data_IF_354755029129
#
_entry.id   IF_354755029129
#
_cell.length_a   1.000
_cell.length_b   1.000
_cell.length_c   1.000
_cell.angle_alpha   90.00
_cell.angle_beta   90.00
_cell.angle_gamma   90.00
#
_symmetry.space_group_name_H-M   'P 1'
#
loop_
_entity.id
_entity.type
_entity.pdbx_description
1 polymer ?
#
# COMPACT_ATOMS: atom_id res chain seq x y z
N UNK A 1 -51.63 -34.57 27.05
CA UNK A 1 -51.16 -34.35 25.36
C UNK A 1 -50.44 -33.20 25.43
N UNK A 2 -49.14 -33.47 25.46
CA UNK A 2 -47.87 -32.34 25.79
C UNK A 2 -47.59 -32.10 24.46
N UNK A 3 -47.43 -30.77 24.20
CA UNK A 3 -46.48 -30.55 22.93
C UNK A 3 -45.01 -30.11 23.47
N UNK A 4 -44.10 -30.97 23.16
CA UNK A 4 -42.82 -30.48 23.05
C UNK A 4 -42.13 -29.28 22.13
N UNK A 5 -42.07 -28.57 22.27
CA UNK A 5 -40.86 -27.43 21.83
C UNK A 5 -39.47 -27.74 21.54
N UNK A 6 -39.09 -28.63 20.80
CA UNK A 6 -37.58 -27.94 20.57
C UNK A 6 -37.02 -26.96 20.31
N UNK A 7 -36.80 -26.03 21.72
CA UNK A 7 -35.50 -24.49 21.02
C UNK A 7 -34.16 -25.16 21.18
N UNK A 8 -33.07 -25.25 20.15
CA UNK A 8 -31.73 -24.78 20.71
C UNK A 8 -31.03 -23.98 21.09
N UNK A 9 -30.65 -24.16 22.32
CA UNK A 9 -29.71 -23.30 23.02
C UNK A 9 -28.62 -23.42 22.54
N UNK A 10 -27.98 -21.81 21.96
CA UNK A 10 -27.03 -20.83 21.93
C UNK A 10 -26.83 -19.92 21.27
N UNK A 11 -27.42 -19.18 22.19
CA UNK A 11 -27.52 -17.70 22.41
C UNK A 11 -25.60 -17.43 22.34
N UNK A 12 -25.53 -16.83 21.07
CA UNK A 12 -24.07 -16.40 20.70
C UNK A 12 -24.35 -15.41 20.46
N UNK A 13 -23.97 -13.87 21.31
CA UNK A 13 -23.82 -12.79 21.14
C UNK A 13 -22.57 -12.69 20.97
N UNK A 14 -21.89 -12.15 19.61
CA UNK A 14 -20.63 -11.53 19.66
C UNK A 14 -20.79 -10.32 19.71
N UNK A 15 -20.55 -10.13 20.86
CA UNK A 15 -19.78 -8.18 21.72
C UNK A 15 -18.41 -8.64 20.91
N UNK A 16 -17.85 -6.97 20.39
CA UNK A 16 -17.22 -6.63 19.72
C UNK A 16 -16.05 -6.47 21.16
N UNK A 17 -15.53 -7.18 21.78
CA UNK A 17 -14.98 -6.99 23.24
C UNK A 17 -13.95 -8.15 23.43
N UNK A 18 -13.42 -8.71 22.99
CA UNK A 18 -12.45 -9.75 22.58
C UNK A 18 -11.45 -9.26 21.97
N UNK A 19 -10.70 -8.36 21.35
CA UNK A 19 -8.84 -8.29 21.22
C UNK A 19 -7.98 -6.97 22.24
N UNK A 20 -8.37 -7.35 23.51
CA UNK A 20 -7.08 -6.54 24.29
C UNK A 20 -7.25 -7.43 25.64
N UNK A 21 -6.36 -8.23 25.40
CA UNK A 21 -5.10 -8.27 26.24
C UNK A 21 -3.72 -9.23 26.02
N UNK A 22 -2.88 -9.25 24.91
CA UNK A 22 -1.88 -10.10 24.92
C UNK A 22 -0.65 -8.41 25.38
N UNK A 23 0.25 -8.93 26.57
CA UNK A 23 0.66 -8.16 27.10
C UNK A 23 2.33 -8.12 26.01
N UNK A 24 2.43 -6.87 25.08
CA UNK A 24 3.81 -6.71 24.70
C UNK A 24 4.53 -6.29 25.26
N UNK A 25 6.11 -6.43 26.11
CA UNK A 25 6.22 -6.08 26.54
C UNK A 25 7.63 -5.53 25.42
N UNK A 26 7.40 -3.88 25.71
CA UNK A 26 8.36 -3.01 25.38
C UNK A 26 8.12 -2.16 26.72
N UNK A 27 9.38 -2.10 26.97
CA UNK A 27 9.81 -0.66 27.87
C UNK A 27 9.95 0.35 26.76
N UNK A 28 9.61 1.67 27.33
CA UNK A 28 10.19 2.78 26.71
C UNK A 28 11.10 3.14 26.41
N UNK A 29 11.32 3.76 25.12
CA UNK A 29 13.00 4.65 25.19
C UNK A 29 12.42 6.19 25.04
N UNK A 30 12.07 7.15 25.79
CA UNK A 30 11.87 8.60 25.90
C UNK A 30 12.59 9.49 24.97
N UNK A 31 11.85 9.86 23.53
CA UNK A 31 11.97 10.76 22.90
C UNK A 31 11.90 12.13 23.68
N UNK A 32 13.51 12.92 23.46
CA UNK A 32 12.77 14.32 23.95
C UNK A 32 14.03 14.88 22.75
N UNK A 33 13.20 15.61 21.96
CA UNK A 33 13.70 16.77 20.56
C UNK A 33 13.65 18.08 21.38
N UNK A 34 15.12 19.07 21.50
CA UNK A 34 14.91 20.04 20.46
C UNK A 34 15.80 21.14 20.52
N UNK A 35 16.45 21.48 19.59
CA UNK A 35 17.05 22.92 19.26
C UNK A 35 17.48 23.73 20.45
N UNK A 36 18.64 24.60 19.66
CA UNK A 36 19.38 26.16 19.32
C UNK A 36 21.00 25.12 20.44
N UNK A 37 22.21 26.32 20.03
CA UNK A 37 22.48 27.08 18.99
C UNK A 37 24.09 27.04 19.00
N UNK A 38 25.07 26.91 18.09
CA UNK A 38 24.81 28.56 17.39
C UNK A 38 25.86 29.53 18.21
N UNK A 39 27.46 28.61 18.70
CA UNK A 39 28.35 30.14 18.77
C UNK A 39 29.87 29.16 18.39
N UNK A 40 30.48 29.73 18.30
CA UNK A 40 31.35 30.85 17.90
C UNK A 40 32.69 30.67 18.56
N UNK A 41 33.65 31.40 18.46
CA UNK A 41 34.85 31.38 19.02
C UNK A 41 35.97 30.61 19.73
N UNK A 42 37.26 30.51 20.10
CA UNK A 42 38.16 31.34 19.44
C UNK A 42 39.23 30.61 19.82
N UNK A 43 40.43 30.91 18.50
CA UNK A 43 42.21 31.08 19.20
C UNK A 43 42.44 30.47 20.44
N UNK A 44 43.62 29.77 20.12
CA UNK A 44 44.98 30.22 20.07
C UNK A 44 45.82 29.24 19.15
N UNK A 45 46.29 29.50 18.08
CA UNK A 45 47.18 30.76 17.75
C UNK A 45 48.82 29.98 18.42
N UNK A 46 49.62 29.52 17.54
CA UNK A 46 50.06 29.85 16.58
C UNK A 46 52.10 29.81 17.56
N UNK A 47 52.62 28.94 16.87
CA UNK A 47 53.77 29.94 15.98
C UNK A 47 54.81 30.88 16.66
N UNK A 48 55.86 30.71 16.08
CA UNK A 48 57.05 30.72 16.91
C UNK A 48 58.02 30.34 17.58
N UNK A 49 59.09 29.84 17.10
CA UNK A 49 60.37 30.41 16.54
C UNK A 49 61.13 30.06 15.86
N UNK A 50 61.29 30.38 15.03
CA UNK A 50 63.07 30.20 14.58
C UNK A 50 63.76 31.38 14.50
N UNK A 51 64.72 31.56 15.64
CA UNK A 51 65.63 32.34 15.94
C UNK A 51 66.37 32.35 16.85
N UNK A 52 68.11 31.72 16.73
CA UNK A 52 68.94 32.11 17.29
C UNK A 52 69.11 32.76 18.97
N UNK A 53 69.73 31.82 19.73
CA UNK A 53 70.40 32.16 21.00
C UNK A 53 71.44 30.96 21.28
N UNK A 54 72.85 31.28 20.36
CA UNK A 54 73.09 32.69 19.92
C UNK A 54 73.64 33.77 21.49
N UNK A 55 74.33 32.91 22.68
CA UNK A 55 75.50 33.45 23.95
C UNK A 55 75.85 32.61 24.63
N UNK A 56 76.93 32.33 24.21
CA UNK A 56 77.72 31.98 25.41
C UNK A 56 77.69 30.79 25.98
N UNK A 57 78.81 29.61 25.47
CA UNK A 57 80.00 29.75 25.71
C UNK A 57 80.61 30.13 26.97
N UNK A 58 79.82 30.21 28.10
CA UNK A 58 80.57 29.89 29.10
C UNK A 58 81.30 28.50 29.34
N UNK A 59 82.43 27.90 28.97
CA UNK A 59 83.35 27.05 29.61
C UNK A 59 83.00 27.10 30.92
N UNK A 60 82.36 25.98 31.52
CA UNK A 60 81.97 25.36 32.58
C UNK A 60 82.80 24.15 31.77
N UNK A 61 83.69 23.93 32.23
CA UNK A 61 84.83 22.66 32.65
C UNK A 61 83.79 22.46 33.91
N UNK A 62 82.56 21.09 33.25
CA UNK A 62 82.12 20.40 33.75
C UNK A 62 83.27 19.50 33.36
N UNK A 63 84.03 18.99 34.81
CA UNK A 63 84.52 17.87 34.48
C UNK A 63 84.01 16.95 34.51
N UNK A 64 84.25 16.18 33.39
CA UNK A 64 83.73 14.56 33.65
C UNK A 64 84.28 13.87 34.33
N UNK A 65 83.61 14.28 35.21
CA UNK A 65 83.45 13.65 36.68
C UNK A 65 82.40 12.39 35.99
N UNK A 66 83.50 11.12 35.77
CA UNK A 66 82.72 10.16 35.20
C UNK A 66 82.03 9.85 35.47
N UNK A 67 80.74 9.22 35.72
CA UNK A 67 79.50 9.00 36.59
C UNK A 67 80.11 7.91 37.22
N UNK A 68 79.75 8.69 38.67
CA UNK A 68 80.40 7.41 39.79
C UNK A 68 79.65 5.78 39.14
N UNK A 69 80.65 4.63 39.39
CA UNK A 69 79.74 3.33 39.26
C UNK A 69 78.97 3.05 39.76
N UNK A 70 78.18 4.00 40.92
CA UNK A 70 76.73 4.02 41.06
C UNK A 70 75.36 4.80 40.10
N UNK A 71 76.57 5.53 39.36
CA UNK A 71 75.54 6.51 38.51
C UNK A 71 74.87 5.48 37.21
N UNK A 72 76.57 5.31 36.64
CA UNK A 72 76.33 4.22 35.36
C UNK A 72 75.15 3.04 35.29
N UNK A 73 75.77 2.30 36.68
CA UNK A 73 74.99 1.27 36.64
C UNK A 73 73.33 1.46 36.77
N UNK A 74 72.85 2.77 37.93
CA UNK A 74 71.51 3.02 37.84
C UNK A 74 71.06 3.43 36.55
N UNK A 75 71.42 4.31 35.78
CA UNK A 75 71.58 5.00 34.33
C UNK A 75 71.57 3.42 33.51
N UNK A 76 72.04 2.54 32.89
CA UNK A 76 71.98 1.33 32.46
C UNK A 76 71.18 0.07 33.11
N UNK A 77 70.43 0.04 34.28
CA UNK A 77 69.10 -0.35 34.61
C UNK A 77 67.82 0.10 34.75
N UNK A 78 67.94 1.56 34.73
CA UNK A 78 66.74 2.05 33.79
C UNK A 78 66.72 1.94 32.37
N UNK A 79 67.76 2.14 31.57
CA UNK A 79 67.47 1.53 30.20
C UNK A 79 67.12 0.51 30.08
N UNK A 80 67.71 -0.71 30.69
CA UNK A 80 66.87 -2.18 30.84
C UNK A 80 65.36 -2.03 31.36
N UNK A 81 65.88 -1.27 32.14
CA UNK A 81 63.68 -0.99 32.31
C UNK A 81 62.87 -0.62 31.37
N UNK A 82 63.22 0.57 30.98
CA UNK A 82 62.25 1.35 29.43
C UNK A 82 62.32 0.15 28.38
N UNK A 83 63.87 -0.68 28.18
CA UNK A 83 63.84 -1.44 27.16
C UNK A 83 63.01 -2.47 27.40
N UNK A 84 62.30 -3.22 28.75
CA UNK A 84 61.71 -3.82 29.22
C UNK A 84 60.25 -3.76 29.03
N UNK A 85 59.52 -2.50 29.29
CA UNK A 85 58.60 -1.80 29.28
C UNK A 85 57.93 -1.44 27.53
N UNK A 86 58.93 -1.13 26.81
CA UNK A 86 58.78 -0.40 25.88
C UNK A 86 58.00 -1.91 24.55
N UNK A 87 58.93 -2.70 25.34
CA UNK A 87 58.68 -4.22 24.23
C UNK A 87 57.62 -5.24 25.22
N UNK A 88 57.24 -4.45 26.18
CA UNK A 88 55.79 -5.09 26.62
C UNK A 88 54.33 -4.28 25.76
N UNK A 89 54.86 -3.09 26.21
CA UNK A 89 53.94 -2.17 25.67
C UNK A 89 53.42 -1.85 24.33
N UNK A 90 54.92 -2.71 23.16
CA UNK A 90 54.41 -3.03 21.78
C UNK A 90 53.59 -4.28 21.66
N UNK A 91 54.31 -4.99 22.52
CA UNK A 91 53.36 -6.32 22.08
C UNK A 91 52.22 -6.74 23.00
N UNK A 92 51.89 -6.14 23.69
CA UNK A 92 50.40 -5.20 24.35
C UNK A 92 49.58 -5.00 23.11
N UNK A 93 50.07 -3.66 22.30
CA UNK A 93 49.43 -3.28 20.98
C UNK A 93 49.23 -4.21 20.57
N UNK A 94 50.57 -5.39 19.91
CA UNK A 94 49.78 -5.95 18.46
C UNK A 94 48.92 -6.98 18.89
N UNK A 95 48.91 -7.34 20.01
CA UNK A 95 47.64 -8.52 20.73
C UNK A 95 46.15 -7.36 20.60
N UNK A 96 46.56 -6.45 20.77
CA UNK A 96 44.95 -5.68 21.20
C UNK A 96 44.71 -5.57 19.72
N UNK A 97 45.68 -4.94 18.03
CA UNK A 97 45.15 -4.74 17.03
C UNK A 97 44.46 -6.21 16.79
N UNK A 98 45.63 -7.03 17.25
CA UNK A 98 45.05 -8.71 16.46
C UNK A 98 43.47 -8.70 17.11
N UNK A 99 43.17 -8.70 18.11
CA UNK A 99 42.09 -8.62 18.90
C UNK A 99 40.84 -7.94 18.07
N UNK A 100 41.55 -6.41 17.81
CA UNK A 100 40.74 -5.66 16.75
C UNK A 100 39.91 -6.48 15.25
N UNK A 101 41.21 -6.96 14.65
CA UNK A 101 41.28 -7.66 13.59
C UNK A 101 39.79 -8.26 13.23
N UNK A 102 40.05 -9.46 14.64
CA UNK A 102 39.26 -11.09 14.70
C UNK A 102 37.89 -10.21 15.20
N UNK A 103 37.45 -9.40 15.66
CA UNK A 103 36.13 -8.52 16.27
C UNK A 103 35.50 -8.18 15.11
N UNK A 104 36.20 -7.24 13.99
CA UNK A 104 35.68 -6.39 13.13
C UNK A 104 35.33 -7.38 12.11
N UNK A 105 36.43 -8.33 11.80
CA UNK A 105 36.03 -9.64 10.72
C UNK A 105 34.82 -10.35 11.17
N UNK A 106 34.58 -10.70 12.75
CA UNK A 106 33.63 -11.06 13.36
C UNK A 106 32.27 -10.44 13.22
N UNK A 107 32.62 -9.00 13.01
CA UNK A 107 31.33 -8.28 13.15
C UNK A 107 30.80 -8.00 11.78
N UNK A 108 31.70 -7.97 10.56
CA UNK A 108 31.56 -7.88 9.11
C UNK A 108 30.70 -9.10 8.61
N UNK A 109 31.22 -10.51 9.55
CA UNK A 109 30.65 -11.57 9.18
C UNK A 109 28.74 -12.29 9.94
N UNK A 110 28.83 -11.66 11.13
CA UNK A 110 27.86 -11.65 11.81
C UNK A 110 26.66 -10.70 10.57
N UNK A 111 27.17 -9.66 10.16
CA UNK A 111 26.19 -8.73 9.41
C UNK A 111 25.88 -9.29 8.47
N UNK A 112 26.64 -9.98 7.28
CA UNK A 112 26.71 -10.47 6.19
C UNK A 112 25.66 -11.62 6.46
N UNK A 113 26.04 -12.22 7.15
CA UNK A 113 25.16 -13.62 7.91
C UNK A 113 23.53 -12.75 7.88
N UNK A 114 23.41 -12.02 8.31
CA UNK A 114 22.19 -11.17 8.97
C UNK A 114 21.59 -10.90 7.55
N UNK A 115 21.97 -10.10 6.64
CA UNK A 115 21.62 -9.82 5.20
C UNK A 115 21.02 -11.10 4.52
N UNK A 116 21.94 -12.05 4.31
CA UNK A 116 21.54 -13.34 3.53
C UNK A 116 20.35 -14.33 3.93
N UNK A 117 20.67 -14.05 5.49
CA UNK A 117 19.20 -14.80 6.45
C UNK A 117 18.27 -14.22 6.16
N UNK A 118 18.01 -12.91 5.88
CA UNK A 118 17.28 -11.91 5.96
C UNK A 118 16.72 -11.91 4.22
N UNK A 119 17.39 -12.22 3.39
CA UNK A 119 17.10 -12.02 2.16
C UNK A 119 16.49 -13.83 1.37
N UNK A 120 16.69 -14.78 1.97
CA UNK A 120 16.36 -15.97 2.26
C UNK A 120 14.89 -15.81 2.51
N UNK A 121 14.74 -15.20 3.64
CA UNK A 121 13.57 -14.99 4.66
C UNK A 121 12.26 -14.53 3.66
N UNK A 122 12.84 -13.61 2.90
CA UNK A 122 12.40 -12.61 2.15
C UNK A 122 11.69 -13.55 0.80
N UNK A 123 12.20 -14.03 0.52
CA UNK A 123 12.25 -14.94 -0.91
C UNK A 123 11.18 -16.16 -0.83
N UNK A 124 11.62 -16.28 0.70
CA UNK A 124 10.62 -17.87 1.16
C UNK A 124 9.28 -16.89 1.34
N UNK A 125 8.97 -16.35 1.77
CA UNK A 125 7.33 -15.42 1.96
C UNK A 125 7.05 -14.91 0.57
N UNK A 126 7.80 -14.91 0.04
CA UNK A 126 7.24 -14.36 -1.51
C UNK A 126 6.76 -15.77 -1.82
N UNK A 127 7.60 -16.73 -2.08
CA UNK A 127 7.11 -18.32 -3.01
C UNK A 127 5.33 -18.82 -2.35
N UNK A 128 5.45 -18.36 -0.82
CA UNK A 128 4.47 -18.60 0.34
C UNK A 128 3.14 -17.75 0.38
N UNK A 129 3.56 -16.41 -0.68
CA UNK A 129 2.21 -15.73 -0.69
C UNK A 129 1.95 -16.15 -2.35
N UNK A 130 2.86 -16.43 -3.00
CA UNK A 130 2.72 -16.79 -4.74
C UNK A 130 1.50 -18.12 -4.53
N UNK A 131 2.11 -18.96 -3.48
CA UNK A 131 1.19 -20.75 -3.49
C UNK A 131 0.00 -19.90 -2.44
N UNK A 132 0.12 -19.35 -1.50
CA UNK A 132 -1.37 -19.11 -1.10
C UNK A 132 -2.57 -18.28 -2.09
N UNK A 133 -1.68 -17.70 -2.87
CA UNK A 133 -2.54 -17.08 -4.01
C UNK A 133 -3.13 -18.04 -5.05
N UNK A 134 -2.19 -19.11 -5.49
CA UNK A 134 -2.34 -20.04 -6.47
C UNK A 134 -3.84 -21.20 -5.73
N UNK A 135 -3.64 -21.55 -4.21
CA UNK A 135 -4.36 -22.36 -3.19
C UNK A 135 -5.84 -21.58 -3.08
N UNK A 136 -5.66 -20.23 -3.08
CA UNK A 136 -7.22 -19.06 -3.28
C UNK A 136 -7.44 -19.27 -4.95
N UNK A 137 -6.66 -19.26 -5.68
CA UNK A 137 -7.65 -19.36 -6.87
C UNK A 137 -8.14 -20.68 -6.98
N UNK A 138 -7.28 -21.62 -6.99
CA UNK A 138 -8.39 -23.34 -6.85
C UNK A 138 -9.22 -23.26 -5.68
N UNK A 139 -9.29 -23.00 -4.96
CA UNK A 139 -10.36 -22.84 -4.12
C UNK A 139 -11.36 -22.41 -4.53
N UNK A 140 -11.34 -21.00 -5.05
CA UNK A 140 -12.44 -20.29 -5.46
C UNK A 140 -12.60 -20.96 -7.04
N UNK A 141 -11.91 -21.37 -7.39
CA UNK A 141 -12.69 -22.50 -8.83
C UNK A 141 -12.91 -23.86 -8.19
N UNK A 142 -12.70 -24.10 -7.14
CA UNK A 142 -12.84 -25.32 -6.40
C UNK A 142 -14.10 -26.23 -6.38
N UNK A 143 -15.52 -25.81 -6.55
CA UNK A 143 -16.56 -25.76 -6.19
C UNK A 143 -17.63 -25.33 -7.33
N UNK A 144 -18.27 -26.08 -8.51
CA UNK A 144 -17.47 -27.67 -8.91
C UNK A 144 -17.92 -27.35 -10.43
N UNK A 145 -17.08 -28.51 -11.34
CA UNK A 145 -16.54 -28.16 -12.76
C UNK A 145 -17.79 -28.15 -13.62
N UNK A 146 -18.83 -27.12 -13.87
CA UNK A 146 -19.66 -26.87 -14.87
C UNK A 146 -19.81 -25.24 -14.24
N UNK A 147 -19.05 -24.26 -15.44
CA UNK A 147 -19.63 -22.91 -14.94
C UNK A 147 -20.87 -22.83 -14.36
N UNK A 148 -21.13 -22.44 -13.17
CA UNK A 148 -22.86 -21.58 -12.87
C UNK A 148 -23.22 -20.75 -13.06
N UNK A 149 -24.60 -20.07 -13.51
CA UNK A 149 -24.23 -18.96 -13.74
C UNK A 149 -23.97 -18.26 -11.98
N UNK A 150 -24.36 -18.79 -11.09
CA UNK A 150 -23.64 -18.10 -9.33
C UNK A 150 -22.74 -18.19 -9.91
N UNK A 151 -21.52 -18.98 -10.27
CA UNK A 151 -20.17 -18.64 -10.16
C UNK A 151 -19.74 -17.27 -11.03
N UNK A 152 -20.24 -17.65 -12.03
CA UNK A 152 -20.07 -16.25 -13.07
C UNK A 152 -20.33 -15.00 -12.61
N UNK A 153 -21.57 -15.10 -11.97
CA UNK A 153 -21.97 -13.68 -11.14
C UNK A 153 -20.91 -13.33 -9.84
N UNK A 154 -20.77 -14.42 -9.31
CA UNK A 154 -19.54 -14.12 -8.02
C UNK A 154 -18.19 -13.44 -8.66
N UNK A 155 -17.97 -14.35 -9.55
CA UNK A 155 -16.51 -13.57 -10.05
C UNK A 155 -17.13 -12.39 -11.21
N UNK A 156 -17.85 -12.21 -11.14
CA UNK A 156 -18.31 -10.85 -12.04
C UNK A 156 -17.83 -9.89 -10.88
N UNK A 157 -18.61 -10.04 -9.79
CA UNK A 157 -18.68 -9.04 -9.19
C UNK A 157 -17.08 -9.05 -7.89
N UNK A 158 -16.47 -10.22 -8.26
CA UNK A 158 -14.76 -10.01 -8.37
C UNK A 158 -14.18 -9.02 -8.92
N UNK A 159 -13.96 -9.58 -10.36
CA UNK A 159 -13.44 -8.93 -11.43
C UNK A 159 -13.66 -7.02 -11.41
N UNK A 160 -14.92 -7.18 -11.38
CA UNK A 160 -15.08 -5.71 -11.23
C UNK A 160 -15.51 -4.53 -9.95
N UNK A 161 -15.00 -4.99 -8.56
CA UNK A 161 -14.89 -4.64 -7.12
C UNK A 161 -14.81 -3.76 -7.20
N UNK A 162 -13.78 -2.68 -7.83
CA UNK A 162 -13.08 -1.22 -8.32
C UNK A 162 -13.56 -0.85 -9.75
N UNK A 163 -14.44 -1.75 -10.59
CA UNK A 163 -14.76 -0.72 -11.39
C UNK A 163 -13.71 -1.21 -12.61
N UNK A 164 -13.52 -0.40 -13.61
CA UNK A 164 -12.52 -0.72 -14.97
C UNK A 164 -11.26 -1.25 -14.61
N UNK A 165 -10.62 -2.27 -14.93
CA UNK A 165 -8.81 -1.96 -14.52
C UNK A 165 -8.19 -2.20 -15.74
N UNK A 166 -7.31 -1.24 -16.34
CA UNK A 166 -6.44 -0.98 -17.41
C UNK A 166 -5.79 -2.34 -17.76
N UNK A 167 -5.58 -2.49 -19.07
CA UNK A 167 -4.87 -3.81 -19.31
C UNK A 167 -3.70 -3.66 -18.74
N UNK A 168 -2.59 -4.66 -18.18
CA UNK A 168 -1.40 -5.28 -17.89
C UNK A 168 -0.74 -5.03 -19.15
N UNK A 169 0.46 -4.61 -19.58
CA UNK A 169 1.17 -5.01 -20.68
C UNK A 169 2.61 -6.05 -19.30
N UNK A 170 2.27 -6.90 -20.12
CA UNK A 170 3.74 -8.02 -20.13
C UNK A 170 4.97 -8.42 -20.77
N UNK A 171 5.63 -7.60 -20.89
CA UNK A 171 7.49 -7.60 -21.81
C UNK A 171 8.00 -9.14 -21.47
N UNK A 172 7.43 -10.42 -21.88
CA UNK A 172 8.34 -11.24 -22.30
C UNK A 172 8.86 -11.30 -23.84
N UNK A 173 10.26 -11.29 -23.70
CA UNK A 173 10.88 -11.51 -24.85
C UNK A 173 10.79 -11.68 -26.20
N UNK A 174 10.51 -9.99 -26.94
CA UNK A 174 9.53 -9.67 -28.21
C UNK A 174 8.62 -9.36 -28.36
N UNK A 175 7.56 -10.39 -27.83
CA UNK A 175 6.21 -9.55 -28.21
C UNK A 175 5.40 -9.20 -26.44
N UNK A 176 4.89 -7.76 -26.99
CA UNK A 176 3.96 -7.40 -25.74
C UNK A 176 2.69 -7.96 -25.72
N UNK A 177 2.46 -8.84 -24.99
CA UNK A 177 0.89 -9.19 -25.06
C UNK A 177 0.09 -7.86 -23.73
N UNK A 178 -0.76 -7.32 -23.83
CA UNK A 178 -2.01 -6.91 -23.26
C UNK A 178 -2.79 -7.98 -22.74
N UNK A 179 -2.71 -8.23 -21.55
CA UNK A 179 -4.11 -9.29 -20.83
C UNK A 179 -5.10 -8.63 -20.50
N UNK A 180 -6.12 -8.33 -20.72
CA UNK A 180 -7.50 -7.67 -20.09
C UNK A 180 -7.94 -8.83 -19.29
N UNK A 181 -7.91 -8.42 -18.08
CA UNK A 181 -8.43 -10.14 -17.11
C UNK A 181 -10.06 -10.15 -17.25
N UNK A 182 -10.69 -8.69 -17.46
CA UNK A 182 -11.88 -8.16 -17.49
C UNK A 182 -12.84 -8.93 -18.57
N UNK A 183 -12.13 -8.14 -19.65
CA UNK A 183 -12.64 -8.50 -21.02
C UNK A 183 -12.20 -10.29 -21.51
N UNK A 184 -11.81 -10.66 -20.83
CA UNK A 184 -11.33 -12.36 -21.36
C UNK A 184 -12.31 -12.89 -20.68
N UNK A 185 -12.88 -12.36 -19.29
CA UNK A 185 -13.82 -13.01 -18.59
C UNK A 185 -15.34 -12.76 -19.00
N UNK A 186 -15.77 -11.94 -19.44
CA UNK A 186 -16.77 -11.35 -20.51
C UNK A 186 -16.87 -12.07 -21.63
N UNK A 187 -15.53 -12.11 -22.50
CA UNK A 187 -16.25 -13.06 -23.69
C UNK A 187 -15.96 -14.54 -23.54
N UNK A 188 -15.34 -15.03 -22.75
CA UNK A 188 -15.39 -16.01 -22.12
C UNK A 188 -16.73 -17.29 -21.55
N UNK A 189 -18.13 -15.93 -20.76
CA UNK A 189 -18.88 -16.38 -20.11
C UNK A 189 -20.07 -15.98 -20.67
N UNK A 190 -19.95 -14.49 -21.70
CA UNK A 190 -21.43 -13.61 -21.98
C UNK A 190 -21.33 -14.51 -23.24
N UNK A 191 -22.63 -14.08 -24.14
CA UNK A 191 -22.83 -14.48 -25.33
C UNK A 191 -22.27 -13.30 -26.52
N UNK A 192 -22.11 -13.20 -27.70
CA UNK A 192 -21.65 -12.23 -28.13
C UNK A 192 -22.31 -10.98 -28.75
N UNK A 193 -23.76 -11.60 -28.27
CA UNK A 193 -24.89 -10.56 -28.74
C UNK A 193 -25.67 -9.84 -27.02
N UNK A 194 -24.95 -10.66 -25.97
CA UNK A 194 -25.24 -10.17 -25.14
C UNK A 194 -25.93 -8.44 -24.63
N UNK A 195 -27.23 -8.27 -24.01
CA UNK A 195 -28.06 -7.53 -23.95
C UNK A 195 -28.15 -6.68 -22.44
N UNK A 196 -27.74 -5.39 -23.05
CA UNK A 196 -28.32 -4.81 -21.44
C UNK A 196 -29.34 -4.12 -21.38
N UNK A 197 -30.51 -3.75 -22.07
CA UNK A 197 -31.61 -2.90 -22.56
C UNK A 197 -31.47 -1.91 -23.33
N UNK A 198 -30.14 -1.70 -24.07
CA UNK A 198 -30.12 -0.42 -25.10
C UNK A 198 -28.74 -0.77 -25.46
N UNK A 199 -27.56 -1.31 -24.92
CA UNK A 199 -25.98 -1.29 -25.29
C UNK A 199 -26.13 -3.20 -25.76
N UNK A 200 -25.50 -3.43 -27.07
CA UNK A 200 -25.22 -4.60 -27.51
C UNK A 200 -23.75 -5.30 -27.34
N UNK A 201 -23.41 -6.28 -26.70
CA UNK A 201 -22.09 -6.91 -26.84
C UNK A 201 -21.47 -6.49 -26.04
N UNK A 202 -19.76 -7.93 -25.59
CA UNK A 202 -19.06 -7.46 -24.73
C UNK A 202 -18.61 -5.97 -24.28
N UNK A 203 -17.46 -5.78 -25.29
CA UNK A 203 -16.30 -5.16 -25.46
C UNK A 203 -17.64 -3.67 -24.99
N UNK A 204 -19.40 -3.80 -25.59
CA UNK A 204 -19.95 -2.08 -24.87
C UNK A 204 -19.75 -2.18 -23.39
N UNK A 205 -20.20 -3.08 -22.64
CA UNK A 205 -20.36 -3.51 -21.56
C UNK A 205 -19.10 -3.02 -20.40
N UNK A 206 -17.80 -3.29 -21.13
CA UNK A 206 -16.58 -3.30 -20.89
C UNK A 206 -16.19 -2.07 -20.95
N UNK A 207 -16.68 -0.85 -22.13
CA UNK A 207 -16.68 0.21 -22.23
C UNK A 207 -17.63 1.04 -21.22
N UNK A 208 -18.75 0.43 -20.65
CA UNK A 208 -19.42 1.31 -19.71
C UNK A 208 -18.87 1.74 -18.76
N UNK A 209 -18.49 0.12 -18.40
CA UNK A 209 -16.93 0.38 -17.09
C UNK A 209 -16.47 1.11 -16.91
N UNK A 210 -15.39 1.14 -18.11
CA UNK A 210 -14.16 2.26 -18.36
C UNK A 210 -14.77 3.69 -18.19
N UNK A 211 -15.88 3.93 -19.24
CA UNK A 211 -16.28 5.17 -18.58
C UNK A 211 -16.92 5.59 -17.36
N UNK A 212 -17.96 4.82 -17.29
CA UNK A 212 -18.15 4.58 -14.99
C UNK A 212 -16.87 4.83 -14.66
N UNK A 213 -15.65 4.54 -14.45
CA UNK A 213 -14.58 4.38 -13.74
C UNK A 213 -13.82 6.02 -14.06
N UNK A 214 -13.62 6.10 -15.35
CA UNK A 214 -13.20 7.31 -15.68
C UNK A 214 -14.08 8.86 -14.94
N UNK A 215 -15.68 8.70 -14.89
CA UNK A 215 -16.35 10.10 -14.66
C UNK A 215 -16.32 9.78 -13.19
N UNK A 216 -16.19 8.70 -12.50
CA UNK A 216 -16.14 9.05 -10.87
C UNK A 216 -14.68 8.30 -10.13
N UNK A 217 -14.97 8.98 -8.95
CA UNK A 217 -13.75 8.09 -8.28
C UNK A 217 -13.51 7.65 -7.55
N UNK A 218 -12.64 6.75 -7.12
CA UNK A 218 -13.11 5.51 -5.64
C UNK A 218 -13.92 4.52 -5.89
N UNK A 219 -14.51 4.11 -7.84
CA UNK A 219 -15.58 2.97 -7.75
C UNK A 219 -15.82 2.19 -7.19
N UNK A 220 -16.44 1.34 -6.26
CA UNK A 220 -16.57 0.01 -5.33
C UNK A 220 -17.78 -0.44 -6.10
N UNK A 221 -18.24 -2.04 -5.99
CA UNK A 221 -18.80 -2.56 -6.54
C UNK A 221 -19.01 -3.88 -5.17
N UNK A 222 -20.23 -3.79 -4.73
CA UNK A 222 -19.86 -4.86 -3.39
C UNK A 222 -21.73 -5.88 -4.12
N UNK A 223 -20.98 -7.08 -3.93
CA UNK A 223 -22.28 -8.05 -4.05
C UNK A 223 -22.82 -8.12 -2.80
N UNK A 224 -24.27 -7.63 -2.48
CA UNK A 224 -24.51 -8.32 -1.37
C UNK A 224 -25.44 -9.59 -1.17
N UNK A 225 -26.39 -10.11 -1.69
CA UNK A 225 -26.91 -11.11 -2.10
C UNK A 225 -27.33 -11.66 -3.65
N UNK A 226 -27.08 -13.03 -3.76
CA UNK A 226 -27.28 -13.74 -5.12
C UNK A 226 -28.53 -14.28 -4.45
N UNK A 227 -29.63 -14.32 -5.85
CA UNK A 227 -31.03 -14.98 -5.71
C UNK A 227 -31.69 -15.94 -6.94
N UNK A 228 -32.02 -16.65 -7.05
CA UNK A 228 -32.70 -17.20 -7.88
C UNK A 228 -33.62 -16.47 -8.67
N UNK A 229 -34.05 -15.41 -9.63
CA UNK A 229 -34.70 -14.31 -10.76
C UNK A 229 -36.01 -15.49 -11.92
N UNK A 230 -36.66 -15.04 -11.89
CA UNK A 230 -37.63 -15.46 -13.08
C UNK A 230 -36.77 -16.23 -14.06
N UNK A 231 -37.46 -17.27 -14.95
CA UNK A 231 -36.99 -17.96 -15.68
C UNK A 231 -35.70 -18.91 -15.73
N UNK A 232 -34.86 -18.43 -16.22
CA UNK A 232 -33.23 -18.96 -16.38
C UNK A 232 -32.32 -17.67 -16.43
N UNK A 233 -32.84 -16.84 -14.88
CA UNK A 233 -31.94 -15.88 -14.54
C UNK A 233 -31.65 -15.70 -13.10
N UNK A 234 -30.36 -15.38 -12.87
CA UNK A 234 -29.64 -14.90 -11.57
C UNK A 234 -29.56 -13.23 -11.25
N UNK A 235 -30.72 -12.99 -10.07
CA UNK A 235 -30.38 -11.65 -9.51
C UNK A 235 -29.33 -11.54 -8.59
N UNK A 236 -28.89 -10.56 -8.34
CA UNK A 236 -27.73 -10.09 -7.78
C UNK A 236 -28.08 -8.91 -7.08
N UNK A 237 -28.54 -8.90 -5.89
CA UNK A 237 -28.37 -7.41 -5.21
C UNK A 237 -27.25 -7.27 -5.40
N UNK A 238 -26.95 -5.43 -5.09
CA UNK A 238 -25.52 -5.13 -4.71
C UNK A 238 -25.93 -3.69 -4.31
N UNK A 239 -24.66 -3.34 -3.43
CA UNK A 239 -24.19 -1.44 -3.51
C UNK A 239 -23.37 -1.12 -4.57
N UNK A 240 -23.28 -0.09 -4.80
CA UNK A 240 -22.31 0.90 -5.74
C UNK A 240 -21.56 2.12 -4.89
N UNK A 241 -20.92 2.46 -4.07
CA UNK A 241 -19.77 3.56 -4.10
C UNK A 241 -19.27 4.22 -5.09
N UNK A 242 -19.52 5.48 -5.08
CA UNK A 242 -18.50 6.34 -5.80
C UNK A 242 -18.49 7.88 -5.56
N UNK A 243 -17.06 8.29 -5.82
CA UNK A 243 -16.95 9.52 -5.18
C UNK A 243 -17.15 10.95 -6.58
N UNK A 244 -17.68 11.84 -6.56
CA UNK A 244 -18.56 12.90 -6.99
C UNK A 244 -17.11 13.58 -7.12
N UNK A 245 -15.83 13.67 -8.51
CA UNK A 245 -15.19 14.48 -8.44
C UNK A 245 -15.17 15.83 -8.87
N UNK A 246 -14.62 16.56 -9.41
CA UNK A 246 -14.44 17.61 -10.60
C UNK A 246 -14.80 17.30 -11.50
N UNK A 247 -14.09 16.14 -11.84
CA UNK A 247 -13.79 15.55 -13.17
C UNK A 247 -15.39 15.08 -13.24
N UNK A 248 -16.28 14.73 -12.57
CA UNK A 248 -17.31 14.31 -12.91
C UNK A 248 -18.49 15.17 -13.01
N UNK A 249 -18.41 16.50 -12.21
CA UNK A 249 -19.03 17.52 -12.42
C UNK A 249 -18.66 18.11 -13.88
N UNK A 250 -17.47 18.04 -14.48
CA UNK A 250 -17.40 18.96 -15.77
C UNK A 250 -17.80 17.44 -16.91
N UNK A 251 -17.84 16.15 -16.99
CA UNK A 251 -18.48 15.25 -17.72
C UNK A 251 -19.96 15.13 -17.62
N UNK A 252 -20.44 15.06 -16.54
CA UNK A 252 -21.68 14.66 -16.40
C UNK A 252 -22.97 15.97 -15.94
N UNK A 253 -22.61 16.42 -15.26
CA UNK A 253 -23.20 17.62 -14.74
C UNK A 253 -22.83 19.48 -15.16
N UNK A 254 -22.33 19.44 -16.23
CA UNK A 254 -21.62 20.66 -16.73
C UNK A 254 -22.37 21.56 -16.74
N UNK A 255 -23.93 21.58 -17.13
CA UNK A 255 -25.25 22.35 -17.20
C UNK A 255 -25.12 23.20 -15.16
N UNK A 256 -24.26 22.23 -14.72
CA UNK A 256 -24.44 23.16 -13.39
C UNK A 256 -23.15 24.29 -13.35
N UNK A 257 -22.63 23.96 -14.26
CA UNK A 257 -21.55 25.44 -14.20
C UNK A 257 -22.49 26.68 -14.85
N UNK A 258 -22.17 28.04 -14.01
CA UNK A 258 -22.59 29.39 -14.47
C UNK A 258 -21.69 30.03 -14.50
N UNK A 259 -21.71 30.67 -15.96
CA UNK A 259 -21.31 31.48 -16.88
C UNK A 259 -21.98 32.95 -16.83
N UNK A 260 -22.28 33.36 -15.09
CA UNK A 260 -22.43 34.70 -14.83
C UNK A 260 -21.66 35.74 -14.90
N UNK A 261 -20.11 35.39 -14.93
CA UNK A 261 -19.22 36.32 -14.65
C UNK A 261 -17.80 35.80 -15.78
N UNK A 262 -16.62 36.96 -16.27
CA UNK A 262 -15.80 36.06 -17.30
C UNK A 262 -14.89 35.10 -16.07
N UNK A 263 -15.51 34.22 -14.87
CA UNK A 263 -14.69 33.32 -13.97
C UNK A 263 -16.07 32.41 -13.61
N UNK A 264 -15.76 30.96 -14.45
CA UNK A 264 -16.71 29.83 -15.07
C UNK A 264 -16.40 29.16 -13.22
N UNK A 265 -17.91 29.90 -12.54
CA UNK A 265 -18.39 29.01 -11.22
C UNK A 265 -19.58 28.15 -11.31
N UNK A 266 -19.21 26.75 -10.06
CA UNK A 266 -20.29 25.73 -9.96
C UNK A 266 -21.59 26.91 -9.20
N UNK A 267 -22.44 26.03 -9.78
CA UNK A 267 -23.68 26.11 -8.60
C UNK A 267 -23.71 25.27 -7.45
N UNK A 268 -25.13 26.31 -6.40
CA UNK A 268 -24.46 26.38 -5.19
C UNK A 268 -24.86 24.31 -5.28
N UNK A 269 -25.71 23.78 -6.09
CA UNK A 269 -26.18 22.37 -6.05
C UNK A 269 -24.93 21.51 -6.64
N UNK A 270 -23.74 21.80 -7.47
CA UNK A 270 -22.94 21.40 -8.09
C UNK A 270 -21.48 21.21 -6.37
N UNK A 271 -21.62 22.43 -5.81
CA UNK A 271 -20.87 22.28 -4.73
C UNK A 271 -21.33 21.50 -3.90
N UNK A 272 -22.78 21.07 -3.84
CA UNK A 272 -23.51 19.62 -2.87
C UNK A 272 -22.73 18.45 -3.30
N UNK A 273 -22.33 18.44 -4.29
CA UNK A 273 -21.97 17.27 -5.35
C UNK A 273 -20.48 16.73 -4.93
N UNK A 274 -19.71 17.81 -5.15
CA UNK A 274 -18.45 17.53 -4.63
C UNK A 274 -17.62 17.12 -3.96
N UNK A 275 -16.92 16.17 -4.06
CA UNK A 275 -16.09 15.47 -3.43
C UNK A 275 -16.92 14.48 -2.43
N UNK A 276 -18.53 14.41 -2.71
CA UNK A 276 -19.55 13.64 -1.70
C UNK A 276 -18.89 12.14 -2.05
N UNK A 277 -18.81 11.01 -0.97
CA UNK A 277 -19.44 9.90 -1.41
C UNK A 277 -20.57 9.79 -1.59
N UNK A 278 -21.13 8.62 -2.65
CA UNK A 278 -22.60 8.48 -2.83
C UNK A 278 -22.97 6.59 -2.76
N UNK A 279 -23.47 6.33 -2.47
CA UNK A 279 -23.64 4.95 -2.12
C UNK A 279 -25.10 4.91 -2.79
N UNK A 280 -24.95 3.93 -3.51
CA UNK A 280 -27.03 3.39 -4.12
C UNK A 280 -26.67 1.97 -4.09
N UNK A 281 -27.63 1.50 -3.80
CA UNK A 281 -28.37 -0.24 -4.04
C UNK A 281 -28.80 0.44 -5.64
N UNK A 282 -28.56 -1.09 -5.23
CA UNK A 282 -28.73 -1.86 -7.37
C UNK A 282 -28.98 -3.39 -7.39
N UNK A 283 -28.90 -3.44 -8.86
CA UNK A 283 -29.02 -5.02 -8.90
C UNK A 283 -28.40 -5.27 -10.27
N UNK A 284 -27.89 -6.48 -10.12
CA UNK A 284 -27.80 -7.00 -11.72
C UNK A 284 -28.00 -8.57 -11.81
N UNK A 285 -28.94 -8.19 -13.24
CA UNK A 285 -29.58 -9.48 -13.65
C UNK A 285 -28.99 -10.45 -14.90
N UNK A 286 -28.88 -11.50 -14.41
CA UNK A 286 -27.98 -12.25 -15.46
C UNK A 286 -28.87 -13.55 -16.07
N UNK A 287 -29.30 -13.18 -17.19
CA UNK A 287 -30.14 -13.97 -18.17
C UNK A 287 -29.20 -15.39 -18.59
N UNK A 288 -29.59 -16.65 -18.60
CA UNK A 288 -28.52 -17.51 -18.60
C UNK A 288 -28.74 -18.60 -19.50
N UNK A 289 -28.43 -18.53 -20.84
CA UNK A 289 -28.89 -20.14 -21.77
C UNK A 289 -28.27 -21.04 -21.32
N UNK A 290 -28.81 -22.11 -20.52
CA UNK A 290 -28.47 -23.38 -20.19
C UNK A 290 -27.79 -24.55 -21.61
N UNK A 291 -28.25 -23.91 -22.82
CA UNK A 291 -27.64 -24.65 -23.98
C UNK A 291 -26.26 -24.32 -24.39
N UNK A 292 -26.25 -22.81 -24.45
CA UNK A 292 -24.73 -22.58 -24.75
C UNK A 292 -23.88 -22.45 -23.47
N UNK A 293 -24.28 -22.59 -22.38
CA UNK A 293 -23.63 -22.31 -21.31
C UNK A 293 -22.86 -20.69 -20.61
N UNK A 294 -23.82 -19.75 -21.32
CA UNK A 294 -23.13 -18.69 -21.20
C UNK A 294 -24.37 -17.60 -21.17
N UNK A 295 -24.22 -16.43 -20.29
CA UNK A 295 -25.18 -15.27 -19.83
C UNK A 295 -25.35 -14.33 -21.80
N UNK A 296 -26.23 -14.60 -21.57
CA UNK A 296 -27.23 -14.05 -22.66
C UNK A 296 -27.65 -12.55 -22.65
N UNK A 297 -28.26 -12.34 -21.30
CA UNK A 297 -28.50 -10.76 -21.19
C UNK A 297 -27.46 -10.38 -19.77
N UNK A 298 -26.93 -9.32 -19.81
CA UNK A 298 -26.97 -8.50 -18.35
C UNK A 298 -27.40 -7.13 -17.79
N UNK A 299 -28.47 -7.15 -17.34
CA UNK A 299 -29.36 -5.76 -16.73
C UNK A 299 -28.65 -5.26 -15.76
N UNK A 300 -28.16 -3.98 -15.62
CA UNK A 300 -28.04 -3.15 -14.61
C UNK A 300 -29.14 -2.81 -14.42
N UNK A 301 -29.24 -2.17 -12.94
CA UNK A 301 -30.58 -1.16 -12.32
C UNK A 301 -29.64 -0.73 -11.06
N UNK A 302 -29.44 0.63 -10.75
CA UNK A 302 -29.27 0.96 -9.95
C UNK A 302 -29.87 2.75 -9.44
N UNK A 303 -30.24 2.76 -8.57
CA UNK A 303 -30.91 3.97 -8.12
C UNK A 303 -30.14 5.27 -6.85
N UNK A 304 -29.86 5.86 -8.13
CA UNK A 304 -28.38 7.06 -8.14
C UNK A 304 -29.85 8.20 -7.12
N UNK A 305 -30.73 8.45 -8.06
CA UNK A 305 -31.56 8.94 -7.76
C UNK A 305 -31.98 9.14 -6.12
N UNK A 306 -31.94 7.97 -4.84
CA UNK A 306 -32.22 8.12 -3.33
C UNK A 306 -31.11 9.40 -2.82
N UNK A 307 -29.75 8.92 -2.92
CA UNK A 307 -28.75 9.96 -2.39
C UNK A 307 -28.25 10.41 -3.11
N UNK A 308 -28.66 11.23 -4.73
CA UNK A 308 -28.68 12.42 -4.83
C UNK A 308 -29.48 13.02 -3.89
N UNK A 309 -30.94 13.18 -4.08
CA UNK A 309 -32.42 13.35 -3.39
C UNK A 309 -31.87 14.06 -1.88
N UNK A 310 -30.88 12.89 -1.17
CA UNK A 310 -31.05 13.55 0.01
C UNK A 310 -29.45 14.18 0.72
N UNK A 311 -28.59 14.32 -0.88
CA UNK A 311 -27.30 15.41 -0.64
C UNK A 311 -28.36 16.51 -0.87
N UNK A 312 -29.08 16.80 -2.13
CA UNK A 312 -29.41 18.51 -2.02
C UNK A 312 -31.12 18.94 -1.65
N UNK A 313 -31.58 17.62 -0.81
CA UNK A 313 -32.30 17.90 0.27
C UNK A 313 -33.75 18.55 -0.29
N UNK A 314 -34.15 18.45 -1.65
CA UNK A 314 -35.31 18.86 -2.37
C UNK A 314 -35.55 18.32 -3.53
N UNK A 315 -36.73 17.89 -3.88
CA UNK A 315 -37.20 17.13 -5.40
C UNK A 315 -37.13 17.85 -6.59
N UNK A 316 -37.01 19.09 -6.32
CA UNK A 316 -36.52 20.09 -7.51
C UNK A 316 -35.60 20.49 -7.68
N UNK A 317 -34.91 20.31 -6.12
CA UNK A 317 -32.94 20.55 -7.05
C UNK A 317 -32.75 19.50 -7.35
N UNK A 318 -33.03 17.69 -6.90
CA UNK A 318 -32.63 16.58 -7.40
C UNK A 318 -33.27 16.66 -8.91
N UNK A 319 -34.32 17.50 -9.62
CA UNK A 319 -34.70 17.36 -10.68
C UNK A 319 -33.66 18.62 -11.53
N UNK A 320 -33.59 19.11 -11.30
CA UNK A 320 -32.13 19.99 -12.03
C UNK A 320 -30.86 19.54 -11.82
N UNK A 321 -30.72 18.62 -11.17
CA UNK A 321 -29.49 17.80 -10.98
C UNK A 321 -29.41 16.77 -12.15
N UNK A 322 -30.51 16.51 -12.47
CA UNK A 322 -30.57 15.67 -13.41
C UNK A 322 -31.16 15.63 -15.26
N UNK A 323 -31.80 16.81 -14.90
CA UNK A 323 -32.34 17.54 -15.98
C UNK A 323 -31.77 17.36 -17.68
N UNK A 324 -29.97 18.06 -17.27
CA UNK A 324 -29.32 18.13 -18.71
C UNK A 324 -27.59 17.03 -18.18
N UNK A 325 -27.94 16.51 -17.31
CA UNK A 325 -27.22 15.31 -16.98
C UNK A 325 -26.50 14.27 -17.74
N UNK A 326 -25.56 14.10 -18.43
CA UNK A 326 -25.41 12.66 -19.06
C UNK A 326 -25.55 11.56 -18.34
N UNK A 327 -26.30 11.44 -17.00
CA UNK A 327 -26.44 10.16 -16.35
C UNK A 327 -27.71 9.96 -15.85
N UNK A 328 -28.57 9.03 -15.99
CA UNK A 328 -29.73 9.36 -15.57
C UNK A 328 -29.89 8.95 -14.26
N UNK A 329 -31.18 9.19 -13.55
CA UNK A 329 -31.73 9.10 -12.10
C UNK A 329 -31.33 7.33 -11.38
N UNK A 330 -31.40 6.55 -13.00
CA UNK A 330 -31.15 5.01 -12.22
C UNK A 330 -29.10 4.69 -12.84
N UNK A 331 -28.57 5.43 -12.94
CA UNK A 331 -27.00 5.53 -13.02
C UNK A 331 -26.47 4.78 -14.25
N UNK A 332 -27.40 5.27 -15.40
CA UNK A 332 -27.00 5.10 -16.94
C UNK A 332 -26.61 5.74 -17.72
N UNK A 333 -25.52 5.90 -18.10
CA UNK A 333 -24.72 7.06 -18.79
C UNK A 333 -25.58 7.30 -20.53
N UNK A 334 -25.36 8.47 -20.71
CA UNK A 334 -26.50 8.26 -22.19
C UNK A 334 -25.42 9.13 -22.99
#
# INVERSE_FOLDING_TARGET
>A
MASDSLEPPNSYCFSDEAISTVAQRFGPFEDQGSVHAGDVRDNEADTWLMASAGSSRQRNRLLHTRPSASARAAMANNLQKYGKLIKEIVLKRGIHRERCRKNQARYRKKQQKYLTDLETEVEQLREEIHQLEKQRRVISFGVPTKETVWSIAAEYFHLFRHGYIAPVAFSDSEITRQSHVQLEFLQATMSIDVMDGGVSGVDAHLENWRLFSLYHGDVQLQLERLEKGPGNSIVASMKTGITVTENTLRTLYLHLLVSESDDDKWSPLAYRLLDQRIEMDGSIRFVWDASSGRVTSLQITMNLLTPILRLVGSIANAARVFDEALITPEGKLL
#
